data_IF_229774771256
#
_entry.id   IF_229774771256
#
_cell.length_a   1.000
_cell.length_b   1.000
_cell.length_c   1.000
_cell.angle_alpha   90.00
_cell.angle_beta   90.00
_cell.angle_gamma   90.00
#
_symmetry.space_group_name_H-M   'P 1'
#
loop_
_entity.id
_entity.type
_entity.pdbx_description
1 polymer ?
#
# COMPACT_ATOMS: atom_id res chain seq x y z
N UNK A 1 8.51 0.48 12.17
CA UNK A 1 8.36 0.59 10.87
C UNK A 1 7.36 -0.87 10.13
N UNK A 2 6.11 -0.73 9.51
CA UNK A 2 5.53 -1.63 9.40
C UNK A 2 6.10 -2.75 7.80
N UNK A 3 5.60 -3.75 8.57
CA UNK A 3 6.41 -4.53 7.84
C UNK A 3 5.63 -4.95 6.13
N UNK A 4 5.38 -4.55 5.28
CA UNK A 4 4.76 -4.47 4.25
C UNK A 4 5.24 -5.27 2.78
N UNK A 5 4.33 -6.20 2.88
CA UNK A 5 4.61 -7.31 1.74
C UNK A 5 3.53 -7.33 0.53
N UNK A 6 4.06 -7.70 -0.51
CA UNK A 6 3.14 -7.73 -1.92
C UNK A 6 2.06 -8.68 -1.66
N UNK A 7 0.86 -8.30 -2.11
CA UNK A 7 -0.45 -8.49 -1.75
C UNK A 7 -1.18 -7.95 -0.84
N UNK A 8 -0.51 -7.43 0.13
CA UNK A 8 -1.14 -7.35 1.80
C UNK A 8 -1.99 -5.99 1.05
N UNK A 9 -3.57 -5.96 1.63
CA UNK A 9 -4.16 -4.79 2.08
C UNK A 9 -4.09 -3.88 2.97
N UNK A 10 -3.72 -2.59 2.54
CA UNK A 10 -3.20 -1.69 3.54
C UNK A 10 -4.30 -0.25 3.38
N UNK A 11 -4.12 0.24 4.57
CA UNK A 11 -5.15 1.53 4.45
C UNK A 11 -3.86 2.72 4.89
N UNK A 12 -3.81 3.80 3.65
CA UNK A 12 -2.64 4.49 3.50
C UNK A 12 -3.60 6.00 3.65
N UNK A 13 -3.13 7.14 4.03
CA UNK A 13 -3.28 8.73 3.47
C UNK A 13 -3.25 9.05 2.23
N UNK A 14 -4.56 9.26 1.75
CA UNK A 14 -4.82 9.78 0.20
C UNK A 14 -3.96 11.60 0.40
N UNK A 15 -3.80 12.17 -0.64
CA UNK A 15 -4.04 13.33 -1.30
C UNK A 15 -4.98 14.66 -0.76
N UNK A 16 -6.53 13.80 -0.17
CA UNK A 16 -7.21 14.69 0.23
C UNK A 16 -7.04 15.07 1.69
N UNK A 17 -6.22 14.29 2.52
CA UNK A 17 -6.39 14.19 3.09
C UNK A 17 -7.07 13.18 4.65
N UNK A 18 -7.51 12.31 3.27
CA UNK A 18 -8.63 11.31 3.95
C UNK A 18 -7.97 9.99 4.06
N UNK A 19 -8.54 8.51 4.08
CA UNK A 19 -8.14 7.46 4.02
C UNK A 19 -8.20 6.41 2.71
N UNK A 20 -7.76 6.06 2.05
CA UNK A 20 -7.98 4.90 1.56
C UNK A 20 -7.35 3.56 1.19
N UNK A 21 -8.10 2.46 1.12
CA UNK A 21 -7.75 1.27 0.58
C UNK A 21 -6.59 0.98 -0.04
N UNK A 22 -6.29 -0.47 -0.28
CA UNK A 22 -5.31 -0.40 -1.49
C UNK A 22 -4.70 -1.71 -1.39
N UNK A 23 -4.19 -2.13 -2.54
CA UNK A 23 -3.61 -3.72 -2.25
C UNK A 23 -2.05 -3.53 -2.65
N UNK A 24 -1.18 -3.66 -2.32
CA UNK A 24 0.16 -4.11 -2.35
C UNK A 24 0.68 -4.25 -3.60
N UNK A 25 1.00 -3.90 -4.89
CA UNK A 25 1.38 -4.62 -6.13
C UNK A 25 3.02 -5.09 -5.96
N UNK A 26 3.62 -4.05 -5.67
CA UNK A 26 5.37 -4.42 -5.62
C UNK A 26 5.93 -3.32 -4.45
N UNK A 27 7.01 -3.30 -3.86
CA UNK A 27 7.43 -2.68 -3.04
C UNK A 27 9.25 -2.82 -3.60
N UNK A 28 9.36 -0.63 -3.40
CA UNK A 28 10.48 -1.27 -4.48
C UNK A 28 11.50 -0.37 -3.26
N UNK A 29 13.03 0.54 -3.47
CA UNK A 29 13.76 1.33 -2.91
C UNK A 29 14.12 2.34 -4.02
N UNK A 30 13.29 3.57 -3.59
CA UNK A 30 13.88 4.53 -4.52
C UNK A 30 13.63 5.80 -3.35
N UNK A 31 15.10 6.40 -3.54
CA UNK A 31 15.23 7.07 -2.02
C UNK A 31 14.44 6.75 -1.28
N UNK A 32 14.44 5.70 -0.78
CA UNK A 32 13.09 5.50 0.49
C UNK A 32 12.16 4.60 -0.28
N UNK A 33 11.77 3.56 1.02
CA UNK A 33 11.01 2.40 0.70
C UNK A 33 9.27 3.42 -0.37
N UNK A 34 9.18 2.87 -1.08
CA UNK A 34 7.77 3.12 -2.52
C UNK A 34 7.40 1.51 -2.44
N UNK A 35 5.73 1.88 -2.59
CA UNK A 35 4.82 0.61 -2.84
C UNK A 35 3.76 1.31 -4.22
N UNK A 36 4.23 0.21 -5.03
CA UNK A 36 3.84 0.47 -6.17
C UNK A 36 2.04 0.00 -5.44
N UNK A 37 0.62 0.42 -5.68
CA UNK A 37 -0.33 -0.03 -5.61
C UNK A 37 -1.72 -0.19 -6.37
N UNK A 38 -2.97 -0.73 -6.40
CA UNK A 38 -3.92 -0.02 -6.69
C UNK A 38 -4.91 -0.31 -5.92
N UNK A 39 -5.55 1.06 -5.76
CA UNK A 39 -6.94 1.62 -4.89
C UNK A 39 -7.83 0.69 -5.48
N UNK A 40 -8.69 -0.05 -4.15
CA UNK A 40 -9.63 -0.49 -3.44
C UNK A 40 -10.92 -0.19 -4.59
N UNK A 41 -11.39 1.12 -4.19
CA UNK A 41 -13.06 1.79 -5.01
C UNK A 41 -12.19 1.86 -6.42
N UNK A 42 -11.36 2.92 -6.64
CA UNK A 42 -11.16 3.12 -8.08
C UNK A 42 -10.34 2.81 -9.19
N UNK A 43 -9.51 0.85 -8.45
CA UNK A 43 -8.78 0.58 -9.27
C UNK A 43 -7.90 1.19 -10.12
N UNK A 44 -7.28 2.31 -9.36
CA UNK A 44 -6.34 3.15 -9.79
C UNK A 44 -4.76 2.75 -9.64
N UNK A 45 -3.66 2.56 -10.22
CA UNK A 45 -2.05 1.94 -10.11
C UNK A 45 -1.58 3.62 -9.81
N UNK A 46 -0.99 3.34 -8.49
CA UNK A 46 -0.24 4.49 -8.21
C UNK A 46 1.13 4.12 -7.39
N UNK A 47 1.76 5.16 -7.38
CA UNK A 47 3.30 4.79 -6.05
C UNK A 47 3.13 5.93 -5.22
N UNK A 48 3.42 5.80 -4.37
CA UNK A 48 3.28 6.28 -3.05
C UNK A 48 4.60 5.66 -1.82
N UNK A 49 4.78 6.88 -1.12
CA UNK A 49 5.69 6.59 -0.53
C UNK A 49 5.23 5.36 0.93
N UNK A 50 6.48 4.68 1.15
CA UNK A 50 5.47 3.45 2.32
C UNK A 50 5.50 4.37 4.11
N UNK A 51 5.62 5.56 3.61
CA UNK A 51 5.28 6.24 4.80
C UNK A 51 3.62 6.81 5.27
N UNK A 52 3.49 6.58 3.96
CA UNK A 52 2.00 7.08 3.97
C UNK A 52 1.00 6.03 4.31
N UNK A 53 1.45 4.41 4.56
CA UNK A 53 0.49 3.72 5.13
C UNK A 53 0.44 3.81 6.55
N UNK A 54 -1.12 3.56 6.94
CA UNK A 54 -1.87 4.21 8.38
C UNK A 54 -1.89 2.56 9.19
N UNK A 55 -2.05 1.51 8.27
CA UNK A 55 -2.22 0.21 9.00
C UNK A 55 -2.40 -0.93 7.64
N UNK A 56 -1.85 -2.16 8.07
CA UNK A 56 -2.00 -3.40 7.14
C UNK A 56 -3.41 -3.54 7.53
N UNK A 57 -4.42 -3.62 6.77
CA UNK A 57 -5.86 -4.11 6.85
C UNK A 57 -5.68 -5.77 6.43
N UNK A 58 -5.10 -6.34 5.91
CA UNK A 58 -5.04 -7.74 5.83
C UNK A 58 -3.84 -8.56 5.04
N UNK A 59 -3.15 -9.05 5.38
CA UNK A 59 -1.95 -9.71 4.77
C UNK A 59 -2.28 -10.71 4.22
N UNK A 60 -1.32 -11.18 3.11
CA UNK A 60 -1.17 -11.87 2.03
C UNK A 60 -1.61 -12.98 2.56
N UNK A 61 -2.11 -14.40 2.27
CA UNK A 61 -1.86 -15.50 2.59
C UNK A 61 -1.78 -16.69 1.95
N UNK A 62 -2.07 -15.75 0.22
CA UNK A 62 -1.64 -17.13 -0.81
C UNK A 62 0.28 -17.45 -0.46
N UNK A 63 0.08 -18.31 -1.04
CA UNK A 63 1.55 -19.28 -0.77
C UNK A 63 1.67 -19.36 0.52
N UNK A 64 0.40 -19.73 1.17
CA UNK A 64 1.06 -20.79 2.64
C UNK A 64 1.21 -22.23 2.50
#
# INVERSE_FOLDING_TARGET
MLEIKEGDRISFKNEYGGRSDAYVLHKFWLFGWKLRIVTYKSQEYITISAKRVISILERNSIGK
#
